data_IF_895843278321
#
_entry.id   IF_895843278321
#
_cell.length_a   1.000
_cell.length_b   1.000
_cell.length_c   1.000
_cell.angle_alpha   90.00
_cell.angle_beta   90.00
_cell.angle_gamma   90.00
#
_symmetry.space_group_name_H-M   'P 1'
#
loop_
_entity.id
_entity.type
_entity.pdbx_description
1 polymer ?
#
# COMPACT_ATOMS: atom_id res chain seq x y z
N UNK A 1 -47.29 18.98 -3.90
CA UNK A 1 -47.14 19.90 -4.98
C UNK A 1 -46.18 18.97 -5.99
N UNK A 2 -46.60 17.88 -6.58
CA UNK A 2 -46.21 16.68 -7.45
C UNK A 2 -46.35 17.57 -8.95
N UNK A 3 -45.57 16.49 -9.80
CA UNK A 3 -45.57 16.88 -11.19
C UNK A 3 -44.13 17.84 -11.91
N UNK A 4 -43.05 17.13 -12.14
CA UNK A 4 -42.52 17.06 -13.17
C UNK A 4 -40.75 16.51 -13.45
N UNK A 5 -41.32 15.33 -13.66
CA UNK A 5 -39.87 14.11 -13.77
C UNK A 5 -39.77 13.84 -15.51
N UNK A 6 -39.99 14.35 -16.68
CA UNK A 6 -40.42 14.36 -18.31
C UNK A 6 -39.60 14.93 -18.58
N UNK A 7 -38.36 15.12 -18.63
CA UNK A 7 -37.12 15.61 -19.79
C UNK A 7 -35.75 14.94 -19.89
N UNK A 8 -35.66 14.71 -20.87
CA UNK A 8 -34.43 14.36 -21.54
C UNK A 8 -34.04 12.52 -21.53
N UNK A 9 -34.91 11.67 -21.33
CA UNK A 9 -34.76 10.11 -21.97
C UNK A 9 -34.85 10.20 -23.50
N UNK A 10 -34.00 11.05 -24.15
CA UNK A 10 -34.35 11.11 -25.42
C UNK A 10 -32.50 11.31 -26.06
N UNK A 11 -31.44 11.16 -25.42
CA UNK A 11 -29.98 10.63 -25.96
C UNK A 11 -29.86 8.85 -26.29
N UNK A 12 -30.30 8.33 -26.05
CA UNK A 12 -29.66 7.05 -26.18
C UNK A 12 -30.35 6.29 -27.40
N UNK A 13 -31.15 7.01 -28.69
CA UNK A 13 -31.56 6.36 -29.96
C UNK A 13 -30.57 6.38 -31.08
N UNK A 14 -29.16 7.25 -31.53
CA UNK A 14 -28.80 7.43 -32.55
C UNK A 14 -27.06 6.90 -32.67
N UNK A 15 -27.25 5.17 -31.73
CA UNK A 15 -25.72 4.50 -32.54
C UNK A 15 -25.88 3.28 -32.58
N UNK A 16 -26.78 2.74 -32.76
CA UNK A 16 -27.34 1.71 -33.54
C UNK A 16 -27.16 2.17 -35.13
N UNK A 17 -25.92 1.47 -35.55
CA UNK A 17 -25.75 0.58 -36.91
C UNK A 17 -24.21 0.40 -37.31
N UNK A 18 -23.63 -0.03 -37.82
CA UNK A 18 -22.36 -0.71 -38.71
C UNK A 18 -21.01 -1.03 -37.50
N UNK A 19 -20.95 -1.94 -37.30
CA UNK A 19 -20.16 -2.81 -37.78
C UNK A 19 -19.63 -4.58 -36.85
N UNK A 20 -20.29 -5.40 -37.40
CA UNK A 20 -20.16 -6.31 -37.72
C UNK A 20 -18.94 -7.08 -38.05
N UNK A 21 -17.87 -7.81 -37.99
CA UNK A 21 -17.01 -9.07 -38.35
C UNK A 21 -15.76 -8.81 -37.88
N UNK A 22 -15.21 -9.61 -37.09
CA UNK A 22 -13.79 -9.91 -36.72
C UNK A 22 -13.03 -10.28 -35.64
N UNK A 23 -14.29 -11.72 -35.57
CA UNK A 23 -13.06 -12.92 -34.85
C UNK A 23 -11.60 -13.06 -35.67
N UNK A 24 -10.65 -12.98 -34.45
CA UNK A 24 -9.57 -14.29 -34.24
C UNK A 24 -9.00 -13.16 -32.55
N UNK A 25 -9.55 -14.11 -31.87
CA UNK A 25 -8.97 -14.06 -30.47
C UNK A 25 -8.36 -14.86 -30.23
N UNK A 26 -6.60 -14.38 -30.11
CA UNK A 26 -6.13 -15.74 -29.45
C UNK A 26 -5.86 -16.36 -28.56
N UNK A 27 -5.82 -17.89 -28.46
CA UNK A 27 -6.07 -18.43 -26.58
C UNK A 27 -4.80 -17.67 -26.01
N UNK A 28 -4.71 -17.08 -25.49
CA UNK A 28 -3.10 -16.76 -23.86
C UNK A 28 -3.79 -18.15 -23.39
N UNK A 29 -2.92 -19.34 -23.40
CA UNK A 29 -2.47 -19.77 -22.98
C UNK A 29 -1.46 -19.51 -22.14
N UNK A 30 -1.38 -19.44 -20.43
CA UNK A 30 -0.26 -18.24 -19.56
C UNK A 30 -0.37 -19.65 -18.51
N UNK A 31 -0.86 -20.95 -19.09
CA UNK A 31 0.02 -22.47 -18.53
C UNK A 31 1.50 -21.91 -17.80
N UNK A 32 1.65 -22.05 -16.79
CA UNK A 32 2.82 -22.35 -15.55
C UNK A 32 3.76 -22.60 -17.05
N UNK A 33 4.51 -21.03 -16.36
CA UNK A 33 6.18 -21.46 -16.21
C UNK A 33 7.03 -21.68 -15.61
N UNK A 34 6.95 -23.02 -14.40
CA UNK A 34 7.94 -23.59 -13.50
C UNK A 34 8.99 -23.67 -14.05
N UNK A 35 10.07 -22.44 -13.60
CA UNK A 35 11.07 -22.36 -14.00
C UNK A 35 12.14 -21.91 -12.41
N UNK A 36 11.99 -22.94 -11.85
CA UNK A 36 12.52 -22.71 -10.48
C UNK A 36 14.57 -22.14 -10.99
N UNK A 37 13.98 -20.74 -10.45
CA UNK A 37 15.47 -20.15 -10.52
C UNK A 37 15.86 -20.28 -9.18
N UNK A 38 17.08 -20.97 -8.93
CA UNK A 38 18.19 -21.64 -8.02
C UNK A 38 17.93 -19.79 -7.23
N UNK A 39 17.76 -20.30 -6.05
CA UNK A 39 18.08 -19.18 -4.74
C UNK A 39 19.52 -18.82 -4.68
N UNK A 40 19.22 -17.54 -5.34
CA UNK A 40 20.35 -16.92 -4.85
C UNK A 40 20.80 -16.55 -3.61
N UNK A 41 21.86 -16.02 -2.89
CA UNK A 41 21.64 -15.82 -1.79
C UNK A 41 21.00 -15.01 -1.47
N UNK A 42 20.00 -14.79 -0.81
CA UNK A 42 19.30 -13.23 -0.13
C UNK A 42 20.33 -12.20 -0.15
N UNK A 43 19.79 -11.29 -0.67
CA UNK A 43 20.61 -9.42 -0.98
C UNK A 43 20.01 -9.09 0.23
N UNK A 44 21.17 -8.55 0.89
CA UNK A 44 21.30 -7.78 2.44
C UNK A 44 20.55 -6.69 2.47
N UNK A 45 19.02 -7.02 2.99
CA UNK A 45 18.16 -6.27 3.65
C UNK A 45 18.27 -5.12 3.34
N UNK A 46 17.77 -5.62 1.74
CA UNK A 46 16.84 -3.84 0.61
C UNK A 46 15.43 -4.56 1.11
N UNK A 47 14.90 -3.18 1.61
CA UNK A 47 13.48 -2.91 2.36
C UNK A 47 12.46 -3.42 0.66
N UNK A 48 11.67 -4.05 1.16
CA UNK A 48 11.06 -5.22 -0.16
C UNK A 48 10.42 -4.23 -0.79
N UNK A 49 9.70 -3.66 -1.60
CA UNK A 49 9.29 -2.50 -2.75
C UNK A 49 7.95 -2.27 -2.00
N UNK A 50 7.29 -3.46 -1.67
CA UNK A 50 5.96 -3.48 -1.31
C UNK A 50 5.79 -2.38 0.48
N UNK A 51 7.17 -3.01 1.34
CA UNK A 51 6.99 -2.27 2.50
C UNK A 51 7.70 -0.59 2.07
N UNK A 52 8.32 -0.36 1.62
CA UNK A 52 8.94 1.19 1.04
C UNK A 52 7.31 1.48 0.59
N UNK A 53 6.45 0.95 -0.21
CA UNK A 53 5.34 1.83 -0.73
C UNK A 53 4.18 2.18 0.36
N UNK A 54 4.06 0.82 1.20
CA UNK A 54 3.26 0.72 2.74
C UNK A 54 3.80 2.10 3.26
N UNK A 55 4.90 2.40 3.37
CA UNK A 55 5.30 3.13 4.02
C UNK A 55 5.45 5.03 4.03
N UNK A 56 5.45 4.92 2.40
CA UNK A 56 4.57 6.47 2.04
C UNK A 56 3.90 7.39 2.68
N UNK A 57 2.82 6.58 3.02
CA UNK A 57 1.76 6.84 4.21
C UNK A 57 1.91 7.51 5.23
N UNK A 58 3.15 6.88 6.18
CA UNK A 58 3.46 7.29 6.82
C UNK A 58 4.22 8.86 7.42
N UNK A 59 5.10 8.59 5.79
CA UNK A 59 5.89 9.90 6.24
C UNK A 59 5.51 11.30 5.83
N UNK A 60 3.89 11.15 5.70
CA UNK A 60 3.33 12.49 5.47
C UNK A 60 2.88 13.34 6.88
N UNK A 61 3.09 12.35 7.73
CA UNK A 61 2.79 12.62 9.46
C UNK A 61 4.30 12.70 10.25
N UNK A 62 5.13 11.45 10.07
CA UNK A 62 6.61 11.14 10.42
C UNK A 62 7.69 11.73 9.55
N UNK A 63 7.40 12.41 8.60
CA UNK A 63 8.35 12.76 7.63
C UNK A 63 8.91 11.87 6.84
N UNK A 64 9.99 12.10 5.60
CA UNK A 64 10.70 11.49 4.74
C UNK A 64 11.49 10.71 5.03
N UNK A 65 11.56 9.35 5.26
CA UNK A 65 12.72 8.72 6.31
C UNK A 65 12.70 8.16 7.71
N UNK A 66 10.86 8.54 7.97
CA UNK A 66 10.46 8.91 9.70
C UNK A 66 11.21 10.34 9.86
N UNK A 67 11.77 11.64 9.57
CA UNK A 67 12.54 12.10 10.14
C UNK A 67 11.41 13.24 9.91
N UNK A 68 10.96 13.14 11.00
CA UNK A 68 9.88 14.77 11.32
C UNK A 68 10.72 16.05 11.64
N UNK A 69 9.83 17.15 11.04
CA UNK A 69 10.53 18.50 10.68
C UNK A 69 9.62 19.04 12.04
N UNK A 70 8.51 18.28 12.93
CA UNK A 70 7.60 19.31 13.78
C UNK A 70 7.64 18.43 14.96
N UNK A 71 5.92 18.41 15.13
CA UNK A 71 5.48 18.13 16.59
C UNK A 71 5.70 16.40 16.44
N UNK A 72 4.84 16.01 15.72
CA UNK A 72 5.12 14.68 15.29
C UNK A 72 6.16 13.91 15.39
N UNK A 73 6.72 12.95 16.61
CA UNK A 73 7.52 12.33 16.50
C UNK A 73 8.88 11.64 15.56
N UNK A 74 9.92 11.48 14.97
CA UNK A 74 10.60 10.82 14.18
C UNK A 74 10.32 9.24 14.93
N UNK A 75 9.99 8.61 13.80
CA UNK A 75 10.38 7.29 13.97
C UNK A 75 11.83 6.45 13.38
N UNK A 76 12.59 7.49 12.57
CA UNK A 76 14.14 7.13 12.74
C UNK A 76 15.22 6.86 13.93
N UNK A 77 15.76 6.01 13.74
CA UNK A 77 16.68 5.86 14.58
C UNK A 77 16.17 4.20 15.38
N UNK A 78 15.14 3.62 15.40
CA UNK A 78 14.46 2.48 16.20
C UNK A 78 14.91 0.93 15.50
N UNK A 79 15.27 0.08 16.11
CA UNK A 79 15.25 -0.98 14.98
C UNK A 79 13.94 -1.33 14.46
N UNK A 80 14.02 -1.39 13.69
CA UNK A 80 12.65 -3.01 13.11
C UNK A 80 12.07 -3.64 13.68
N UNK A 81 12.42 -4.20 14.69
CA UNK A 81 11.44 -4.76 15.92
C UNK A 81 10.86 -4.23 16.72
N UNK A 82 11.89 -2.93 17.41
CA UNK A 82 11.00 -2.36 17.92
C UNK A 82 9.84 -0.83 17.51
N UNK A 83 9.81 -1.07 16.04
CA UNK A 83 8.61 -0.21 14.94
C UNK A 83 7.82 -1.21 14.93
N UNK A 84 7.95 -2.54 15.15
CA UNK A 84 6.67 -3.75 14.43
C UNK A 84 5.85 -3.47 15.83
N UNK A 85 6.85 -3.72 17.14
CA UNK A 85 6.07 -4.07 17.99
C UNK A 85 5.38 -2.91 18.61
N UNK A 86 6.04 -1.44 18.52
CA UNK A 86 5.24 -0.29 18.59
C UNK A 86 3.95 -0.27 17.79
N UNK A 87 4.42 -0.90 16.71
CA UNK A 87 2.83 -0.36 15.61
C UNK A 87 1.69 -1.65 15.68
N UNK A 88 2.27 -2.47 16.28
CA UNK A 88 1.16 -4.12 17.36
C UNK A 88 0.77 -3.84 17.94
N UNK A 89 1.74 -3.18 19.35
CA UNK A 89 0.92 -2.47 20.47
C UNK A 89 -0.39 -1.23 19.81
N UNK A 90 -0.12 -0.34 19.17
CA UNK A 90 -0.96 1.09 19.00
C UNK A 90 -2.01 0.13 18.35
N UNK A 91 -2.25 -1.41 17.21
CA UNK A 91 -3.22 -1.66 16.68
C UNK A 91 -4.34 -2.46 17.77
N UNK A 92 -3.49 -3.16 18.81
CA UNK A 92 -4.25 -3.86 19.75
C UNK A 92 -4.70 -2.83 20.81
N UNK A 93 -3.98 -1.90 20.68
CA UNK A 93 -4.35 -0.75 21.79
C UNK A 93 -3.66 -1.25 23.53
N UNK A 94 -2.59 -2.05 23.29
CA UNK A 94 -2.10 -2.25 24.45
C UNK A 94 -0.90 -0.76 24.67
N UNK A 95 -0.63 -0.31 23.70
CA UNK A 95 0.00 1.22 23.27
C UNK A 95 -1.15 2.41 23.32
N UNK A 96 -1.16 3.28 24.21
CA UNK A 96 -2.20 4.89 24.34
C UNK A 96 -1.50 5.35 22.88
N UNK A 97 -2.08 5.93 22.18
CA UNK A 97 -1.88 6.66 21.25
C UNK A 97 -2.84 7.83 21.06
N UNK A 98 -2.94 8.99 20.23
CA UNK A 98 -3.96 9.98 19.73
C UNK A 98 -4.65 9.56 18.33
N UNK A 99 -3.92 8.85 17.19
CA UNK A 99 -4.13 8.55 16.28
C UNK A 99 -3.75 7.15 15.86
N UNK A 100 -2.41 7.00 16.23
CA UNK A 100 -1.94 5.56 15.28
C UNK A 100 -2.66 4.41 15.71
N UNK A 101 -3.12 4.74 17.06
CA UNK A 101 -4.22 3.13 16.63
C UNK A 101 -5.22 3.20 15.63
N UNK A 102 -6.15 3.47 15.48
CA UNK A 102 -6.94 3.74 13.98
C UNK A 102 -6.05 3.68 12.56
N UNK A 103 -4.67 4.30 12.62
CA UNK A 103 -4.08 3.92 11.84
C UNK A 103 -3.47 2.37 11.63
N UNK A 104 -2.54 2.14 12.17
CA UNK A 104 -2.29 0.27 12.98
C UNK A 104 -3.52 -0.57 12.70
N UNK A 105 -4.65 -0.12 12.51
CA UNK A 105 -5.75 -0.85 12.49
C UNK A 105 -6.07 -1.50 11.31
N UNK A 106 -5.77 -0.36 10.24
CA UNK A 106 -5.82 -0.43 8.87
C UNK A 106 -4.49 -1.68 7.98
N UNK A 107 -3.82 -1.94 8.77
CA UNK A 107 -2.33 -2.68 8.49
C UNK A 107 -2.72 -3.89 8.91
N UNK A 108 -2.24 -5.30 8.10
CA UNK A 108 -2.05 -6.64 8.63
C UNK A 108 -0.80 -6.70 9.18
N UNK A 109 -0.71 -7.63 10.03
CA UNK A 109 0.82 -7.98 10.90
C UNK A 109 1.77 -7.84 10.05
N UNK A 110 1.79 -8.75 8.99
CA UNK A 110 2.76 -8.88 7.89
C UNK A 110 2.99 -7.70 7.21
N UNK A 111 2.30 -6.69 6.80
CA UNK A 111 2.38 -5.39 6.13
C UNK A 111 2.99 -4.21 7.36
N UNK A 112 3.07 -4.40 8.89
CA UNK A 112 3.03 -3.83 9.75
C UNK A 112 4.79 -4.13 9.39
N UNK A 113 4.88 -5.42 9.35
CA UNK A 113 6.31 -6.05 9.59
C UNK A 113 7.12 -5.15 8.43
N UNK A 114 6.42 -5.18 7.20
CA UNK A 114 6.91 -4.84 5.64
C UNK A 114 7.37 -3.33 6.10
N UNK A 115 6.84 -2.71 6.87
CA UNK A 115 6.73 -1.10 7.28
C UNK A 115 7.70 -1.03 7.97
N UNK A 116 7.78 -1.96 9.37
CA UNK A 116 8.75 -1.51 10.03
C UNK A 116 10.41 -1.96 9.64
N UNK A 117 10.66 -2.96 8.86
CA UNK A 117 11.59 -3.18 8.13
C UNK A 117 12.31 -2.21 7.36
N UNK A 118 11.37 -1.34 6.55
CA UNK A 118 11.62 -0.28 5.57
C UNK A 118 12.32 1.24 6.87
N UNK A 119 11.43 1.44 7.78
CA UNK A 119 12.07 2.47 8.51
C UNK A 119 13.19 2.01 9.67
N UNK A 120 13.29 0.73 9.58
CA UNK A 120 14.37 0.53 10.67
C UNK A 120 15.82 0.27 9.54
N UNK A 121 15.21 0.07 8.11
CA UNK A 121 16.70 0.25 7.17
C UNK A 121 17.17 1.08 7.02
N UNK A 122 16.34 2.42 6.17
CA UNK A 122 16.80 4.02 6.51
C UNK A 122 16.74 5.24 7.27
N UNK A 123 16.85 4.50 8.30
CA UNK A 123 17.24 5.15 9.77
C UNK A 123 18.78 5.18 10.25
N UNK A 124 19.37 3.78 9.66
CA UNK A 124 20.66 3.31 9.84
C UNK A 124 21.26 3.76 8.81
N UNK A 125 20.41 4.39 7.41
CA UNK A 125 21.22 4.72 6.35
C UNK A 125 21.96 6.14 6.47
N UNK A 126 21.35 6.88 6.84
CA UNK A 126 22.39 8.29 7.24
C UNK A 126 23.30 8.78 8.04
N UNK A 127 24.27 8.91 7.78
CA UNK A 127 25.61 9.04 8.17
C UNK A 127 26.12 10.01 7.28
#
# INVERSE_FOLDING_TARGET
MAVKQEIRLTICALFFTVISAGSSMLPVDSSASTKSAKQLPAPKLESSPRGQILALSCASCHGTDGKSAGIIPSINGFSAEDIETALKGFKTGARPSTVMSRHAKGYTDDELKLIAEYFGTVSHNTK
#
